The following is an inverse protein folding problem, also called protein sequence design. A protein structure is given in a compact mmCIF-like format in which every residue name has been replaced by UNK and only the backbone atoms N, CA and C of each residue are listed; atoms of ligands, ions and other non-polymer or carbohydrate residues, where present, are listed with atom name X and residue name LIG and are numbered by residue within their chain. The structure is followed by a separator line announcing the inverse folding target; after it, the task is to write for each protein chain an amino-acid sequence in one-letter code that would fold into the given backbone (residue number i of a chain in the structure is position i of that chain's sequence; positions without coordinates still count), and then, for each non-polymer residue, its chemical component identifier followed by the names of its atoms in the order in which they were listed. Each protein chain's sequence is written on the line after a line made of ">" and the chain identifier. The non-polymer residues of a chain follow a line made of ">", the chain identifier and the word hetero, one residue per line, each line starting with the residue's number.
data_IF_778533834665
#
_entry.id   IF_778533834665
#
_cell.length_a   1.000
_cell.length_b   1.000
_cell.length_c   1.000
_cell.angle_alpha   90.00
_cell.angle_beta   90.00
_cell.angle_gamma   90.00
#
_symmetry.space_group_name_H-M   'P 1'
#
loop_
_entity.id
_entity.type
_entity.pdbx_description
1 polymer ?
#
# COMPACT_ATOMS: atom_id res chain seq x y z
N UNK A 1 21.27 -1.47 19.44
CA UNK A 1 22.18 -1.51 18.14
C UNK A 1 21.57 -2.44 16.99
N UNK A 2 21.02 -3.48 17.36
CA UNK A 2 19.86 -4.00 16.56
C UNK A 2 18.46 -3.15 15.84
N UNK A 3 18.20 -1.91 16.91
CA UNK A 3 17.26 -1.12 17.10
C UNK A 3 17.25 -0.16 15.88
N UNK A 4 18.24 0.14 14.88
CA UNK A 4 18.57 1.04 14.12
C UNK A 4 18.61 0.28 12.37
N UNK A 5 18.04 -0.82 12.36
CA UNK A 5 18.44 -1.27 10.93
C UNK A 5 16.69 -1.64 10.57
N UNK A 6 16.44 -1.38 9.32
CA UNK A 6 14.99 -1.88 8.46
C UNK A 6 15.93 -2.68 7.47
N UNK A 7 15.05 -3.81 7.15
CA UNK A 7 14.97 -4.80 6.00
C UNK A 7 14.68 -4.23 4.98
N UNK A 8 15.35 -4.26 4.04
CA UNK A 8 14.51 -3.38 2.65
C UNK A 8 15.18 -4.54 1.52
N UNK A 9 14.13 -4.78 0.30
CA UNK A 9 14.12 -6.27 -0.23
C UNK A 9 13.40 -5.84 -1.51
N UNK A 10 13.92 -6.61 -2.52
CA UNK A 10 13.26 -6.47 -3.86
C UNK A 10 11.51 -7.15 -3.74
N UNK A 11 10.85 -6.51 -4.63
CA UNK A 11 9.67 -6.75 -4.88
C UNK A 11 9.59 -8.44 -5.12
N UNK A 12 10.03 -8.83 -5.69
CA UNK A 12 10.41 -10.56 -5.77
C UNK A 12 10.73 -11.46 -4.85
N UNK A 13 11.55 -10.57 -3.65
CA UNK A 13 11.30 -11.46 -2.46
C UNK A 13 10.94 -11.18 -1.49
N UNK A 14 10.02 -9.82 -1.53
CA UNK A 14 8.57 -9.55 -0.99
C UNK A 14 7.31 -10.86 -1.23
N UNK A 15 7.02 -10.83 -2.41
CA UNK A 15 6.47 -12.07 -2.90
C UNK A 15 6.78 -13.41 -2.16
N UNK A 16 7.95 -13.47 -2.51
CA UNK A 16 8.27 -14.82 -2.41
C UNK A 16 7.81 -15.32 -0.44
N UNK A 17 8.54 -14.23 0.09
CA UNK A 17 8.43 -14.23 1.49
C UNK A 17 6.85 -14.35 1.69
N UNK A 18 5.82 -13.91 1.53
CA UNK A 18 4.49 -13.77 1.21
C UNK A 18 3.75 -15.41 1.33
N UNK A 19 4.13 -15.27 0.01
CA UNK A 19 3.66 -16.98 -0.53
C UNK A 19 4.59 -18.38 0.95
N UNK A 20 5.79 -18.00 1.12
CA UNK A 20 5.86 -19.19 1.78
C UNK A 20 5.29 -18.77 3.35
N UNK A 21 4.98 -17.41 3.88
CA UNK A 21 4.51 -17.46 5.10
C UNK A 21 2.84 -17.87 4.92
N UNK A 22 2.23 -17.54 3.91
CA UNK A 22 0.61 -18.08 3.28
C UNK A 22 0.51 -19.45 3.22
N UNK A 23 1.76 -20.37 2.73
CA UNK A 23 1.93 -21.55 2.65
C UNK A 23 1.94 -22.08 3.96
N UNK A 24 2.76 -21.77 5.03
CA UNK A 24 3.37 -22.64 6.45
C UNK A 24 2.60 -22.04 7.30
N UNK A 25 2.04 -20.77 7.86
CA UNK A 25 1.78 -20.36 8.94
C UNK A 25 0.55 -19.18 8.92
N UNK A 26 0.47 -18.46 8.01
CA UNK A 26 -0.91 -17.55 8.18
C UNK A 26 -1.55 -17.44 6.98
N UNK A 27 -2.60 -17.91 6.83
CA UNK A 27 -3.73 -17.81 6.17
C UNK A 27 -3.72 -16.55 5.35
N UNK A 28 -3.62 -16.20 3.52
CA UNK A 28 -4.27 -15.24 2.74
C UNK A 28 -4.75 -14.16 3.35
N UNK A 29 -6.01 -14.20 3.68
CA UNK A 29 -7.35 -13.27 4.14
C UNK A 29 -7.00 -12.58 5.34
N UNK A 30 -6.04 -13.55 6.12
CA UNK A 30 -5.59 -13.65 7.58
C UNK A 30 -4.65 -11.98 6.92
N UNK A 31 -3.58 -12.33 6.58
CA UNK A 31 -2.32 -11.50 6.35
C UNK A 31 -3.22 -10.19 5.07
N UNK A 32 -4.08 -10.28 4.50
CA UNK A 32 -4.65 -9.17 4.05
C UNK A 32 -5.40 -8.37 4.98
N UNK A 33 -6.01 -8.95 6.25
CA UNK A 33 -6.95 -8.53 7.08
C UNK A 33 -5.48 -7.40 8.13
N UNK A 34 -4.47 -7.74 8.31
CA UNK A 34 -3.36 -7.17 8.93
C UNK A 34 -3.20 -6.47 8.18
N UNK A 35 -2.57 -6.54 6.64
CA UNK A 35 -2.23 -5.72 5.98
C UNK A 35 -3.59 -4.33 6.17
N UNK A 36 -4.62 -4.41 5.85
CA UNK A 36 -5.38 -3.12 5.88
C UNK A 36 -5.06 -2.61 7.08
N UNK A 37 -5.60 -3.64 8.36
CA UNK A 37 -5.59 -2.91 9.81
C UNK A 37 -3.84 -2.22 9.79
N UNK A 38 -2.83 -2.45 9.56
CA UNK A 38 -1.72 -1.69 9.16
C UNK A 38 -1.85 -0.39 8.84
N UNK A 39 -2.23 -0.54 7.58
CA UNK A 39 -2.95 0.94 7.09
C UNK A 39 -3.93 1.76 7.66
N UNK A 40 -5.16 1.52 8.51
CA UNK A 40 -5.99 1.85 9.52
C UNK A 40 -5.18 2.39 10.66
N UNK A 41 -4.06 1.85 11.31
CA UNK A 41 -3.45 2.55 12.27
C UNK A 41 -2.52 3.25 11.74
N UNK A 42 -2.17 3.21 10.57
CA UNK A 42 -1.28 4.26 9.99
C UNK A 42 -1.36 5.50 9.73
N UNK A 43 -3.05 5.48 9.42
CA UNK A 43 -3.40 7.15 8.82
C UNK A 43 -4.48 7.53 10.13
N UNK A 44 -4.65 8.96 10.02
CA UNK A 44 -5.95 9.21 10.93
C UNK A 44 -7.06 9.31 9.74
N UNK A 45 -8.12 9.08 10.34
CA UNK A 45 -9.37 8.76 9.54
C UNK A 45 -10.67 9.60 9.52
N UNK A 46 -11.08 10.56 8.38
CA UNK A 46 -12.36 11.19 8.35
C UNK A 46 -13.45 10.52 7.78
N UNK A 47 -14.38 10.90 7.91
CA UNK A 47 -15.69 10.53 6.86
C UNK A 47 -15.24 10.89 5.78
N UNK A 48 -16.42 10.45 4.74
CA UNK A 48 -16.30 10.73 2.90
C UNK A 48 -14.40 10.36 2.59
N UNK A 49 -14.40 9.30 2.76
CA UNK A 49 -12.90 8.48 2.25
C UNK A 49 -13.53 7.34 1.06
N UNK A 50 -12.59 7.96 0.09
CA UNK A 50 -12.56 7.23 -1.38
C UNK A 50 -11.32 6.17 -1.38
N UNK A 51 -12.08 4.82 -1.20
CA UNK A 51 -11.14 3.70 -1.55
C UNK A 51 -11.21 3.14 -3.06
N UNK A 52 -9.86 3.84 -3.96
CA UNK A 52 -9.58 2.95 -5.54
C UNK A 52 -9.17 1.74 -5.06
N UNK A 53 -9.85 0.56 -5.11
CA UNK A 53 -9.53 -0.79 -5.75
C UNK A 53 -8.95 -1.22 -6.96
N UNK A 54 -7.92 -1.66 -7.10
CA UNK A 54 -7.77 -2.89 -8.74
C UNK A 54 -8.18 -3.80 -8.12
N UNK A 55 -7.64 -4.45 -9.44
CA UNK A 55 -7.85 -5.98 -9.45
C UNK A 55 -7.01 -6.79 -8.77
N UNK A 56 -6.02 -6.99 -8.29
CA UNK A 56 -4.92 -7.64 -7.63
C UNK A 56 -5.21 -7.89 -5.96
N UNK A 57 -4.15 -8.01 -4.94
CA UNK A 57 -4.43 -8.42 -4.38
C UNK A 57 -4.32 -6.58 -3.66
N UNK A 58 -3.63 -6.01 -3.83
CA UNK A 58 -3.85 -4.49 -3.08
C UNK A 58 -4.56 -3.85 -3.34
N UNK A 59 -6.05 -4.33 -4.57
CA UNK A 59 -7.42 -4.16 -4.33
C UNK A 59 -8.11 -4.46 -3.27
N UNK A 60 -7.62 -5.94 -2.62
CA UNK A 60 -8.14 -7.09 -1.49
C UNK A 60 -8.59 -5.96 -0.67
N UNK A 61 -6.57 -5.22 -0.20
CA UNK A 61 -6.38 -4.36 1.02
C UNK A 61 -7.18 -3.29 1.07
N UNK A 62 -7.82 -2.93 0.15
CA UNK A 62 -9.01 -1.36 0.05
C UNK A 62 -10.07 -2.56 0.59
N UNK A 63 -10.43 -3.31 0.20
CA UNK A 63 -11.65 -3.71 0.31
C UNK A 63 -12.08 -4.23 1.91
N UNK A 64 -10.86 -4.75 2.19
CA UNK A 64 -10.92 -4.78 3.58
C UNK A 64 -10.35 -3.93 4.52
N UNK A 65 -9.58 -2.93 4.44
CA UNK A 65 -9.97 -1.59 4.57
C UNK A 65 -11.04 -1.03 4.60
N UNK A 66 -11.92 -0.83 3.70
CA UNK A 66 -13.23 -0.72 3.99
C UNK A 66 -14.20 -1.11 5.19
N UNK A 67 -14.36 -2.71 5.19
CA UNK A 67 -14.51 -3.39 6.06
C UNK A 67 -14.18 -2.93 7.82
N UNK A 68 -12.72 -2.13 7.99
CA UNK A 68 -12.16 -1.84 9.19
C UNK A 68 -12.64 -0.61 9.55
N UNK A 69 -12.71 -0.01 8.54
CA UNK A 69 -13.12 1.74 8.57
C UNK A 69 -15.06 1.79 9.21
N UNK A 70 -15.35 0.69 7.86
CA UNK A 70 -16.75 0.64 8.76
C UNK A 70 -17.26 0.21 9.99
N UNK A 71 -16.75 -0.77 10.73
CA UNK A 71 -16.28 -1.46 12.26
C UNK A 71 -15.87 -0.19 13.42
N UNK A 72 -15.11 0.97 12.69
CA UNK A 72 -14.68 1.69 13.33
C UNK A 72 -15.57 3.28 13.14
N UNK A 73 -16.29 2.92 12.19
CA UNK A 73 -17.47 4.32 12.42
C UNK A 73 -17.24 5.09 11.53
N UNK A 74 -16.18 5.03 10.42
CA UNK A 74 -15.77 5.86 9.35
C UNK A 74 -16.53 5.60 8.69
N UNK A 75 -17.41 6.35 7.50
CA UNK A 75 -17.82 6.41 6.28
C UNK A 75 -17.40 6.24 5.10
N UNK A 76 -17.19 5.28 4.25
CA UNK A 76 -15.97 5.14 2.95
C UNK A 76 -16.92 4.97 1.97
N UNK A 77 -16.38 4.75 0.45
CA UNK A 77 -16.90 4.58 -0.64
C UNK A 77 -15.80 3.90 -1.45
N UNK A 78 -15.99 2.75 -1.92
CA UNK A 78 -14.81 1.97 -2.70
C UNK A 78 -15.25 2.09 -4.53
N UNK A 79 -14.34 2.21 -5.02
CA UNK A 79 -14.51 2.63 -6.46
C UNK A 79 -13.44 1.38 -7.02
N UNK A 80 -14.35 0.86 -8.25
CA UNK A 80 -13.35 -0.26 -8.38
C UNK A 80 -12.87 -0.15 -10.07
N UNK A 81 -11.47 -0.30 -10.41
CA UNK A 81 -11.07 0.02 -11.63
C UNK A 81 -10.67 -1.25 -11.46
N UNK A 82 -11.43 -1.22 -13.13
CA UNK A 82 -11.31 -2.67 -13.65
C UNK A 82 -12.00 -4.07 -13.80
N UNK A 83 -12.67 -4.93 -14.30
CA UNK A 83 -13.17 -5.89 -14.57
C UNK A 83 -13.32 -7.05 -14.23
N UNK A 84 -12.04 -7.48 -13.37
CA UNK A 84 -11.95 -8.63 -12.60
C UNK A 84 -11.25 -8.85 -11.20
N UNK A 85 -11.76 -9.38 -9.95
CA UNK A 85 -11.28 -9.25 -8.69
C UNK A 85 -10.49 -10.86 -8.53
N UNK A 86 -9.18 -10.38 -7.76
CA UNK A 86 -8.64 -11.59 -7.34
C UNK A 86 -9.66 -12.49 -6.49
N UNK A 87 -9.39 -13.89 -6.16
CA UNK A 87 -10.25 -14.56 -5.22
C UNK A 87 -10.14 -13.72 -4.02
N UNK A 88 -8.96 -13.60 -3.38
CA UNK A 88 -8.90 -12.53 -1.92
C UNK A 88 -10.06 -11.21 -2.11
N UNK A 89 -9.52 -10.31 -3.07
CA UNK A 89 -10.43 -9.40 -3.38
C UNK A 89 -12.37 -9.69 -3.35
N UNK A 90 -12.71 -10.90 -3.73
CA UNK A 90 -13.62 -11.05 -4.08
C UNK A 90 -14.44 -11.59 -2.56
N UNK A 91 -13.42 -12.03 -1.59
CA UNK A 91 -14.14 -12.24 -0.26
C UNK A 91 -14.39 -10.72 0.48
N UNK A 92 -13.39 -9.79 0.31
CA UNK A 92 -13.95 -8.47 0.99
C UNK A 92 -14.97 -8.32 0.65
N UNK A 93 -14.75 -8.41 -1.01
CA UNK A 93 -15.65 -7.30 -1.51
C UNK A 93 -17.12 -7.84 -1.51
N UNK A 94 -17.19 -8.99 -1.29
CA UNK A 94 -18.53 -9.96 -0.13
C UNK A 94 -18.95 -9.11 0.91
N UNK A 95 -17.77 -9.22 1.53
CA UNK A 95 -17.92 -8.43 3.22
C UNK A 95 -18.37 -6.98 3.01
N UNK A 96 -17.62 -6.27 2.02
CA UNK A 96 -18.46 -5.06 2.05
C UNK A 96 -19.66 -4.84 1.75
N UNK A 97 -20.05 -5.74 0.75
CA UNK A 97 -21.50 -5.68 0.23
C UNK A 97 -22.77 -6.59 1.66
N UNK A 98 -22.11 -7.24 2.51
CA UNK A 98 -22.98 -7.53 3.75
C UNK A 98 -22.97 -6.35 4.39
N UNK A 99 -22.09 -5.82 5.10
CA UNK A 99 -22.04 -4.16 5.39
C UNK A 99 -22.97 -3.01 5.27
N UNK A 100 -22.85 -3.65 3.98
CA UNK A 100 -23.50 -2.01 3.21
C UNK A 100 -22.90 -1.02 2.74
N UNK A 101 -21.70 -1.34 2.56
CA UNK A 101 -20.69 -0.34 1.82
C UNK A 101 -20.61 -0.17 0.54
N UNK A 102 -20.84 1.13 0.45
CA UNK A 102 -21.05 1.35 -1.02
C UNK A 102 -19.43 0.70 -1.99
N UNK A 103 -19.97 -0.46 -2.70
CA UNK A 103 -18.91 -0.42 -4.29
C UNK A 103 -19.92 0.29 -5.00
N UNK A 104 -18.92 1.17 -6.02
CA UNK A 104 -19.05 1.60 -7.62
C UNK A 104 -17.90 1.47 -8.35
N UNK A 105 -18.18 1.43 -9.38
CA UNK A 105 -17.09 1.28 -10.57
C UNK A 105 -16.77 2.74 -10.42
N UNK A 106 -15.07 2.94 -10.87
CA UNK A 106 -14.62 4.14 -11.05
C UNK A 106 -15.50 4.60 -12.18
N UNK A 107 -15.51 6.47 -12.14
CA UNK A 107 -16.21 7.39 -12.83
C UNK A 107 -15.45 8.70 -12.95
N UNK A 108 -14.46 9.22 -13.95
CA UNK A 108 -13.99 10.16 -14.00
C UNK A 108 -14.96 11.25 -12.98
N UNK A 109 -14.11 11.87 -12.65
CA UNK A 109 -15.04 12.84 -11.40
C UNK A 109 -16.01 12.39 -10.30
N UNK A 110 -15.61 11.37 -9.89
CA UNK A 110 -15.98 10.42 -8.74
C UNK A 110 -15.47 10.65 -7.41
N UNK A 111 -14.42 11.16 -7.69
CA UNK A 111 -13.56 11.53 -6.10
C UNK A 111 -14.01 13.02 -5.40
N UNK A 112 -14.60 13.93 -6.26
CA UNK A 112 -15.00 15.22 -6.01
C UNK A 112 -15.62 15.61 -4.31
N UNK A 113 -15.03 15.73 -3.69
CA UNK A 113 -15.76 16.08 -2.20
C UNK A 113 -15.49 15.29 -1.42
N UNK A 114 -14.70 14.01 -1.40
CA UNK A 114 -13.55 13.28 -0.55
C UNK A 114 -12.97 13.77 0.20
N UNK A 115 -12.22 13.55 1.70
CA UNK A 115 -11.31 14.21 1.91
C UNK A 115 -10.15 13.56 2.02
N UNK A 116 -9.91 12.65 1.99
CA UNK A 116 -9.06 11.36 1.55
C UNK A 116 -9.40 10.63 0.65
N UNK A 117 -8.40 9.62 0.03
CA UNK A 117 -8.41 9.03 -1.22
C UNK A 117 -7.54 8.20 -0.52
N UNK A 118 -7.97 6.61 -0.80
CA UNK A 118 -6.60 5.98 -0.56
C UNK A 118 -6.37 4.76 -1.95
N UNK A 119 -5.45 5.12 -2.59
CA UNK A 119 -5.34 4.03 -3.81
C UNK A 119 -4.81 2.91 -3.05
N UNK A 120 -5.51 1.91 -3.45
CA UNK A 120 -5.23 0.63 -3.38
C UNK A 120 -5.27 -0.26 -5.15
N UNK A 121 -4.53 0.77 -5.67
CA UNK A 121 -4.95 0.25 -7.66
C UNK A 121 -3.93 -1.26 -7.76
N UNK A 122 -2.53 -0.86 -7.79
CA UNK A 122 -1.51 -1.08 -8.04
C UNK A 122 -0.33 -1.27 -7.10
N UNK A 123 -0.10 -2.97 -6.56
CA UNK A 123 1.39 -2.88 -6.10
C UNK A 123 2.58 -3.21 -6.31
N UNK A 124 3.17 -4.89 -5.89
CA UNK A 124 4.38 -5.10 -5.53
C UNK A 124 3.46 -6.25 -7.69
N UNK A 125 2.74 -6.06 -7.94
CA UNK A 125 2.35 -7.15 -8.67
C UNK A 125 2.28 -5.93 -10.71
N UNK A 126 2.63 -4.91 -10.33
CA UNK A 126 2.72 -4.12 -11.33
C UNK A 126 4.02 -4.29 -12.11
N UNK A 127 3.85 -3.88 -13.26
CA UNK A 127 5.11 -3.67 -14.60
C UNK A 127 4.99 -3.61 -15.59
N UNK A 128 5.88 -2.80 -16.39
CA UNK A 128 5.62 -2.05 -17.63
C UNK A 128 5.19 -0.59 -16.98
N UNK A 129 3.90 -0.92 -18.95
CA UNK A 129 3.30 0.55 -18.37
C UNK A 129 1.70 0.28 -18.27
N UNK A 130 1.50 1.96 -17.80
CA UNK A 130 -0.02 2.07 -17.07
C UNK A 130 -0.93 1.78 -18.39
N UNK A 131 -2.19 0.70 -17.69
CA UNK A 131 -3.43 0.60 -18.58
C UNK A 131 -4.17 2.03 -18.43
N UNK A 132 -4.92 2.31 -19.53
CA UNK A 132 -5.64 3.61 -19.61
C UNK A 132 -6.64 3.95 -17.99
N UNK A 133 -7.02 3.35 -17.71
CA UNK A 133 -8.01 3.00 -16.59
C UNK A 133 -7.32 3.30 -15.56
N UNK A 134 -6.12 2.94 -15.11
CA UNK A 134 -5.33 2.81 -13.80
C UNK A 134 -4.60 4.33 -14.24
N UNK A 135 -4.22 4.65 -15.56
CA UNK A 135 -3.55 5.78 -15.76
C UNK A 135 -4.81 7.11 -15.77
N UNK A 136 -6.12 7.08 -15.64
CA UNK A 136 -7.12 7.84 -15.66
C UNK A 136 -7.68 7.90 -14.11
N UNK A 137 -7.75 7.26 -13.57
CA UNK A 137 -7.84 7.09 -12.06
C UNK A 137 -6.19 7.67 -11.40
N UNK A 138 -5.32 7.29 -11.22
CA UNK A 138 -3.86 7.56 -10.85
C UNK A 138 -4.57 9.81 -11.42
N UNK A 139 -3.96 10.21 -12.14
CA UNK A 139 -4.61 11.69 -12.63
C UNK A 139 -5.32 12.20 -11.94
N UNK A 140 -6.85 11.48 -11.72
CA UNK A 140 -7.42 12.26 -10.77
C UNK A 140 -7.95 11.84 -9.41
N UNK A 141 -6.88 10.95 -8.90
CA UNK A 141 -6.33 10.84 -7.41
C UNK A 141 -5.09 12.18 -7.19
N UNK A 142 -4.28 12.57 -7.93
CA UNK A 142 -3.36 13.55 -8.04
C UNK A 142 -4.08 14.95 -8.12
N UNK A 143 -5.02 14.82 -8.34
CA UNK A 143 -5.95 15.97 -8.95
C UNK A 143 -7.64 16.49 -7.70
N UNK A 144 -7.25 15.48 -7.26
CA UNK A 144 -8.41 15.18 -6.07
C UNK A 144 -8.54 16.80 -5.19
N UNK A 145 -7.24 16.92 -4.61
CA UNK A 145 -7.36 18.11 -3.53
C UNK A 145 -7.46 17.18 -2.20
N UNK A 146 -7.69 16.25 -1.91
CA UNK A 146 -7.78 15.12 -0.74
C UNK A 146 -6.48 14.79 -0.09
N UNK A 147 -6.43 14.47 1.07
CA UNK A 147 -5.39 14.08 1.47
C UNK A 147 -5.21 12.48 0.90
N UNK A 148 -4.03 11.88 0.31
CA UNK A 148 -4.03 10.91 -0.36
C UNK A 148 -3.04 9.93 0.53
N UNK A 149 -3.67 8.72 0.50
CA UNK A 149 -2.81 7.63 1.12
C UNK A 149 -2.55 6.62 0.18
N UNK A 150 -1.24 5.99 -0.15
CA UNK A 150 -1.35 4.90 -0.88
C UNK A 150 -0.88 3.89 -0.26
N UNK A 151 -1.39 2.60 -0.46
CA UNK A 151 -1.21 1.26 0.00
C UNK A 151 -0.28 0.23 -0.89
N UNK A 152 0.54 -0.26 -0.01
CA UNK A 152 2.05 -0.73 -0.50
C UNK A 152 3.33 -0.47 -1.04
N UNK A 153 2.93 0.09 -2.89
CA UNK A 153 3.44 1.21 -3.69
C UNK A 153 2.24 2.05 -3.78
N UNK A 154 3.29 3.26 -4.02
CA UNK A 154 2.46 4.33 -5.16
C UNK A 154 2.03 3.75 -6.57
N UNK A 155 0.62 3.63 -6.64
CA UNK A 155 0.49 3.12 -7.94
C UNK A 155 1.34 3.66 -9.50
N UNK A 156 1.31 3.33 -10.55
CA UNK A 156 2.42 3.81 -11.39
C UNK A 156 3.91 3.72 -10.71
N UNK A 157 4.00 3.45 -9.56
CA UNK A 157 5.94 3.18 -9.73
C UNK A 157 6.15 1.54 -9.74
N UNK A 158 7.56 1.80 -10.04
CA UNK A 158 8.17 0.59 -9.83
C UNK A 158 8.42 -0.05 -8.63
N UNK A 159 8.55 -1.01 -7.94
CA UNK A 159 8.48 -1.03 -6.52
C UNK A 159 10.25 -1.65 -6.43
N UNK A 160 11.08 -1.67 -7.38
CA UNK A 160 12.31 -1.77 -7.24
C UNK A 160 13.31 -1.17 -7.54
N UNK A 161 12.91 0.32 -8.38
CA UNK A 161 13.43 1.53 -8.71
C UNK A 161 13.33 2.01 -8.29
N UNK A 162 11.88 2.69 -7.63
CA UNK A 162 11.61 3.85 -7.89
C UNK A 162 10.85 5.05 -8.59
N UNK A 163 11.15 4.39 -9.82
CA UNK A 163 10.86 5.15 -11.00
C UNK A 163 9.47 4.85 -11.45
N UNK A 164 8.34 5.82 -12.77
CA UNK A 164 7.34 5.76 -12.94
C UNK A 164 7.81 6.77 -14.00
N UNK A 165 6.82 6.93 -15.09
CA UNK A 165 6.56 7.63 -16.11
C UNK A 165 4.86 8.83 -15.80
N UNK A 166 4.07 7.71 -14.41
CA UNK A 166 3.05 8.63 -13.93
C UNK A 166 2.78 8.05 -12.32
N UNK A 167 2.90 8.45 -11.37
CA UNK A 167 2.66 7.86 -10.25
C UNK A 167 1.29 8.07 -9.10
N UNK A 168 1.00 7.62 -8.20
CA UNK A 168 0.27 8.79 -7.36
C UNK A 168 1.36 9.17 -6.74
N UNK A 169 0.43 10.43 -6.12
CA UNK A 169 1.64 11.33 -5.42
C UNK A 169 0.73 11.15 -3.42
N UNK A 170 1.17 10.80 -2.87
CA UNK A 170 0.85 10.18 -1.83
C UNK A 170 1.66 11.49 -0.53
N UNK A 171 0.26 11.73 0.20
CA UNK A 171 0.57 12.40 1.52
C UNK A 171 1.20 11.16 2.52
N UNK A 172 0.58 10.08 2.76
CA UNK A 172 1.40 8.92 3.11
C UNK A 172 1.38 7.93 2.87
N UNK A 173 2.56 7.18 2.43
CA UNK A 173 2.28 5.46 1.84
C UNK A 173 2.77 4.22 3.10
N UNK A 174 2.09 3.56 3.41
CA UNK A 174 2.35 2.45 4.39
C UNK A 174 2.58 1.19 3.31
N UNK A 175 3.69 1.08 3.41
CA UNK A 175 4.65 -0.27 2.72
C UNK A 175 4.15 -1.34 3.59
N UNK A 176 3.41 -2.79 2.89
CA UNK A 176 3.24 -3.89 3.52
C UNK A 176 4.00 -5.04 4.18
N UNK A 177 4.41 -5.83 4.99
CA UNK A 177 5.50 -6.64 5.06
C UNK A 177 6.85 -6.21 5.42
N UNK A 178 7.44 -5.74 4.52
CA UNK A 178 8.83 -4.77 4.39
C UNK A 178 9.24 -3.75 3.48
N UNK A 179 9.86 -2.94 3.64
CA UNK A 179 10.03 -1.77 2.86
C UNK A 179 10.66 -2.28 1.83
N UNK A 180 10.28 -2.35 0.02
CA UNK A 180 10.49 -2.41 -1.01
C UNK A 180 12.05 -1.11 -1.55
N UNK A 181 12.69 -1.96 -2.19
CA UNK A 181 13.96 -0.77 -2.93
C UNK A 181 13.42 0.19 -3.44
N UNK A 182 13.02 0.07 -4.27
CA UNK A 182 12.24 1.21 -4.94
C UNK A 182 11.36 2.57 -4.23
N UNK A 183 11.15 2.36 -2.91
CA UNK A 183 10.24 3.18 -1.91
C UNK A 183 11.38 4.24 -1.38
N UNK A 184 12.84 3.69 -1.27
CA UNK A 184 13.83 4.42 -0.57
C UNK A 184 14.79 4.81 -1.91
N UNK A 185 14.45 4.92 -3.15
CA UNK A 185 15.59 5.50 -3.90
C UNK A 185 15.72 7.01 -3.97
N UNK A 186 16.41 7.46 -4.42
CA UNK A 186 16.82 8.38 -5.19
C UNK A 186 15.33 9.10 -6.21
N UNK A 187 14.19 8.22 -6.72
CA UNK A 187 13.42 8.42 -7.31
C UNK A 187 12.04 8.29 -6.75
N UNK A 188 11.71 8.21 -5.39
CA UNK A 188 10.81 7.89 -5.02
C UNK A 188 10.40 9.08 -4.39
N UNK A 189 11.38 10.21 -3.63
CA UNK A 189 10.81 10.81 -2.75
C UNK A 189 10.31 12.36 -3.41
N UNK A 190 10.00 11.89 -4.55
CA UNK A 190 8.72 12.91 -5.63
C UNK A 190 7.40 12.47 -5.49
N UNK A 191 7.05 11.50 -5.02
CA UNK A 191 5.87 10.64 -5.21
C UNK A 191 5.34 10.54 -3.71
N UNK A 192 5.94 10.29 -2.55
CA UNK A 192 5.41 10.00 -1.04
C UNK A 192 6.47 11.56 -0.02
N UNK A 193 5.01 12.29 0.87
CA UNK A 193 5.74 12.88 1.71
C UNK A 193 6.20 11.77 3.18
N UNK A 194 5.69 10.88 3.12
CA UNK A 194 5.70 10.05 4.35
C UNK A 194 5.83 8.15 4.03
N UNK A 195 6.58 8.23 4.42
CA UNK A 195 6.49 6.41 4.86
C UNK A 195 6.68 5.88 6.19
N UNK A 196 5.48 4.66 6.48
CA UNK A 196 5.96 4.16 7.12
C UNK A 196 5.47 2.53 6.71
N UNK A 197 5.84 1.43 7.54
CA UNK A 197 6.21 0.23 6.89
C UNK A 197 5.38 -0.56 8.56
N UNK A 198 4.41 -1.37 7.96
CA UNK A 198 3.56 -2.16 8.43
C UNK A 198 3.90 -3.46 8.12
N UNK A 199 4.36 -3.93 9.38
CA UNK A 199 4.55 -5.20 9.97
C UNK A 199 3.21 -5.91 10.31
N UNK A 200 3.29 -7.13 9.69
CA UNK A 200 1.89 -7.68 9.43
C UNK A 200 2.07 -9.47 9.91
N UNK A 201 3.49 -9.72 9.83
CA UNK A 201 3.92 -11.22 10.99
C UNK A 201 4.33 -11.52 9.83
N UNK A 202 4.77 -11.67 8.22
CA UNK A 202 5.46 -12.20 7.17
C UNK A 202 7.08 -12.66 7.62
N UNK A 203 6.91 -13.51 6.96
CA UNK A 203 8.76 -14.07 7.34
C UNK A 203 9.29 -13.80 6.21
N UNK A 204 10.97 -13.31 6.64
CA UNK A 204 11.83 -13.05 5.56
C UNK A 204 12.25 -14.51 4.65
N UNK A 205 12.19 -14.81 3.86
CA UNK A 205 13.03 -16.13 3.40
C UNK A 205 14.68 -15.80 2.89
N UNK A 206 14.49 -14.71 2.36
CA UNK A 206 16.28 -14.04 2.02
C UNK A 206 16.03 -12.44 2.29
N UNK A 207 17.38 -12.36 3.37
CA UNK A 207 18.52 -11.12 3.75
C UNK A 207 19.04 -10.74 2.51
N UNK A 208 18.44 -9.30 2.40
CA UNK A 208 19.18 -8.19 0.84
C UNK A 208 19.58 -7.14 1.80
N UNK A 209 19.12 -5.65 1.65
CA UNK A 209 19.92 -4.44 2.14
C UNK A 209 19.13 -4.15 3.37
N UNK A 210 20.16 -3.72 4.37
CA UNK A 210 18.99 -2.96 5.14
C UNK A 210 19.49 -1.04 4.94
N UNK A 211 18.36 -0.50 5.78
CA UNK A 211 18.19 0.45 5.84
C UNK A 211 18.61 1.10 7.08
N UNK A 212 19.68 1.99 7.21
CA UNK A 212 20.67 1.95 8.21
C UNK A 212 19.67 3.81 8.80
N UNK A 213 19.27 3.79 9.88
CA UNK A 213 19.27 4.73 10.76
C UNK A 213 20.17 5.97 10.45
N UNK A 214 20.00 7.35 10.87
CA UNK A 214 21.34 8.15 10.80
C UNK A 214 22.22 8.86 11.76
N UNK A 215 22.71 7.58 11.86
CA UNK A 215 24.54 7.43 12.34
C UNK A 215 25.51 7.02 11.12
N UNK A 216 26.69 7.68 11.02
CA UNK A 216 27.84 7.80 10.34
C UNK A 216 28.87 7.12 11.62
N UNK A 217 29.58 6.00 11.06
CA UNK A 217 29.49 5.72 9.50
C UNK A 217 28.74 4.62 9.28
N UNK A 218 27.90 4.50 7.94
CA UNK A 218 26.82 3.39 7.71
C UNK A 218 27.90 2.29 7.26
N UNK A 219 27.38 0.84 7.78
CA UNK A 219 27.45 -0.11 7.32
C UNK A 219 27.43 -0.45 6.27
N UNK A 220 28.80 -1.56 5.61
CA UNK A 220 29.13 -1.95 4.36
C UNK A 220 27.59 -2.81 4.21
N UNK A 221 27.04 -2.16 2.98
CA UNK A 221 25.80 -2.70 2.05
C UNK A 221 24.83 -2.23 2.60
N UNK A 222 24.38 -1.04 3.82
CA UNK A 222 23.36 -0.81 4.11
C UNK A 222 23.44 0.77 3.61
N UNK A 223 21.78 0.97 3.00
CA UNK A 223 21.14 2.09 2.42
C UNK A 223 21.13 2.67 3.51
N UNK A 224 21.30 4.42 3.47
CA UNK A 224 20.70 5.47 3.89
C UNK A 224 19.45 5.57 3.92
N UNK A 225 18.76 6.26 5.60
CA UNK A 225 17.38 5.84 5.56
C UNK A 225 17.20 7.28 4.65
N UNK A 226 16.57 7.63 4.14
CA UNK A 226 15.46 8.93 3.56
C UNK A 226 14.44 9.84 4.09
N UNK A 227 14.61 10.79 4.02
CA UNK A 227 13.82 11.84 4.96
C UNK A 227 12.74 11.49 5.14
N UNK A 228 12.42 11.07 4.29
CA UNK A 228 10.47 10.33 4.23
C UNK A 228 10.07 9.20 4.65
N UNK A 229 11.09 8.43 4.83
CA UNK A 229 10.88 6.99 5.99
C UNK A 229 11.08 7.32 7.43
N UNK A 230 9.61 6.70 8.04
CA UNK A 230 9.69 6.35 9.32
C UNK A 230 10.37 5.17 9.99
N UNK A 231 11.30 5.34 10.77
CA UNK A 231 12.69 4.18 11.37
C UNK A 231 11.32 3.25 12.11
N UNK A 232 10.26 4.04 12.52
CA UNK A 232 9.60 2.94 13.18
C UNK A 232 9.07 2.22 12.69
N UNK A 233 8.89 0.93 13.01
CA UNK A 233 7.84 -0.13 12.29
C UNK A 233 6.69 -0.21 12.75
N UNK A 234 5.56 -0.36 12.49
CA UNK A 234 4.28 -0.03 12.66
C UNK A 234 3.90 -1.66 12.85
N UNK A 235 4.18 -2.24 14.38
CA UNK A 235 3.57 -3.65 14.58
C UNK A 235 1.87 -4.01 14.68
N UNK A 236 1.88 -4.85 13.75
CA UNK A 236 0.34 -5.16 13.33
C UNK A 236 -0.40 -6.17 14.49
N UNK A 237 0.46 -7.27 14.77
CA UNK A 237 0.06 -8.56 15.56
C UNK A 237 0.50 -8.94 16.65
#
# INVERSE_FOLDING_TARGET
>A
MEDDMIDCISVENMRQSDAYTIAHLVPGLELMRRAALGVFQAARWQNHTAILAGSGNNGGDGFALACILKEHGYDCTVFTVGSHLSEDSSYYAGKCKEAEIPICPFVPGCLKGYDRVVDCLLGTGFHGALREHYRSAIEEINASGSYIISVDINSGMNGDTGEAELAVRSDLTVTIGFVKTGLVSENAGKYMKHLICADIGIILVKEEKKICGSGEPLAPGCLPCPAWLDMNILKVY
#
